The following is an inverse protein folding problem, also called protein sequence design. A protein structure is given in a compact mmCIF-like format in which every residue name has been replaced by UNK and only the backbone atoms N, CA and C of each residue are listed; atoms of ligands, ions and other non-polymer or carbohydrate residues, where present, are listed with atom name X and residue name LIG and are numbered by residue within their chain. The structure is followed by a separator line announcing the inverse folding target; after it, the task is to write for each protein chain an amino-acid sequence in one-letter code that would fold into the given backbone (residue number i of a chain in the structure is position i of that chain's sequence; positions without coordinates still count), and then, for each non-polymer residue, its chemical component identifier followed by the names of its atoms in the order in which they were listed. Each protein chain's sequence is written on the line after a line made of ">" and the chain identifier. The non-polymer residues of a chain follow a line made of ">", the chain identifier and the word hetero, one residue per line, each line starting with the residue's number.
data_IF_481590907914
#
_entry.id   IF_481590907914
#
_cell.length_a   1.000
_cell.length_b   1.000
_cell.length_c   1.000
_cell.angle_alpha   90.00
_cell.angle_beta   90.00
_cell.angle_gamma   90.00
#
_symmetry.space_group_name_H-M   'P 1'
#
loop_
_entity.id
_entity.type
_entity.pdbx_description
1 polymer ?
#
# COMPACT_ATOMS: atom_id res chain seq x y z
N UNK A 1 -29.66 -16.42 -13.05
CA UNK A 1 -28.26 -16.32 -12.85
C UNK A 1 -28.40 -14.57 -13.00
N UNK A 2 -28.46 -14.22 -11.66
CA UNK A 2 -28.55 -12.51 -11.41
C UNK A 2 -27.28 -11.88 -12.44
N UNK A 3 -27.91 -10.69 -12.74
CA UNK A 3 -26.46 -9.95 -13.42
C UNK A 3 -25.69 -9.20 -13.03
N UNK A 4 -24.40 -9.62 -12.22
CA UNK A 4 -23.54 -8.93 -11.39
C UNK A 4 -22.82 -7.37 -12.09
N UNK A 5 -23.10 -6.68 -11.68
CA UNK A 5 -22.99 -5.13 -12.26
C UNK A 5 -21.39 -5.05 -11.86
N UNK A 6 -20.45 -5.07 -12.69
CA UNK A 6 -19.16 -4.53 -12.59
C UNK A 6 -19.03 -3.26 -12.55
N UNK A 7 -17.92 -2.73 -11.37
CA UNK A 7 -17.27 -1.85 -11.70
C UNK A 7 -15.97 -1.55 -11.42
N UNK A 8 -15.45 -0.62 -12.19
CA UNK A 8 -13.97 -0.68 -12.19
C UNK A 8 -13.21 0.02 -10.86
N UNK A 9 -12.28 -0.17 -10.56
CA UNK A 9 -12.11 0.46 -9.12
C UNK A 9 -11.07 1.43 -9.46
N UNK A 10 -11.75 2.92 -8.73
CA UNK A 10 -10.76 3.93 -8.75
C UNK A 10 -9.95 4.08 -7.90
N UNK A 11 -8.86 4.90 -8.23
CA UNK A 11 -7.61 5.58 -6.74
C UNK A 11 -8.49 6.11 -6.10
N UNK A 12 -8.07 6.22 -4.49
CA UNK A 12 -8.29 6.56 -3.38
C UNK A 12 -7.95 8.75 -4.02
N UNK A 13 -7.17 8.47 -4.87
CA UNK A 13 -6.72 9.90 -5.06
C UNK A 13 -7.75 10.55 -5.70
N UNK A 14 -8.28 9.52 -6.81
CA UNK A 14 -9.26 10.35 -7.45
C UNK A 14 -10.85 10.63 -7.05
N UNK A 15 -11.06 9.88 -5.96
CA UNK A 15 -12.40 10.69 -5.31
C UNK A 15 -12.31 12.01 -4.48
N UNK A 16 -13.61 12.71 -4.36
CA UNK A 16 -14.16 13.80 -4.20
C UNK A 16 -13.89 13.77 -2.57
N UNK A 17 -13.00 14.89 -1.75
CA UNK A 17 -12.24 14.64 -0.31
C UNK A 17 -14.05 14.93 0.39
N UNK A 18 -14.70 13.68 1.11
CA UNK A 18 -15.40 13.75 1.43
C UNK A 18 -15.49 14.37 2.94
N UNK A 19 -13.96 13.97 3.44
CA UNK A 19 -13.84 14.23 5.24
C UNK A 19 -12.28 15.01 5.46
N UNK A 20 -12.17 16.20 6.28
CA UNK A 20 -10.82 16.26 6.60
C UNK A 20 -9.51 15.19 7.00
N UNK A 21 -10.02 14.38 6.62
CA UNK A 21 -8.79 13.14 6.91
C UNK A 21 -8.41 12.40 5.65
N UNK A 22 -9.19 12.58 4.84
CA UNK A 22 -8.76 12.27 3.36
C UNK A 22 -8.48 13.53 2.57
N UNK A 23 -8.01 14.39 3.22
CA UNK A 23 -7.49 15.83 2.46
C UNK A 23 -5.64 15.26 2.61
N UNK A 24 -4.67 15.20 1.99
CA UNK A 24 -2.96 15.51 2.15
C UNK A 24 -2.90 15.43 3.39
N UNK A 25 -2.25 15.47 4.51
CA UNK A 25 -1.37 15.87 5.49
C UNK A 25 -1.56 16.87 5.58
N UNK A 26 -1.98 18.08 6.34
CA UNK A 26 -1.43 19.69 5.95
C UNK A 26 0.18 19.96 6.57
N UNK A 27 0.76 19.16 7.00
CA UNK A 27 2.02 19.44 7.39
C UNK A 27 3.02 18.79 6.43
N UNK A 28 2.43 18.88 5.26
CA UNK A 28 3.48 18.26 3.56
C UNK A 28 4.23 19.98 3.19
N UNK A 29 4.96 20.71 3.98
CA UNK A 29 5.28 21.73 3.45
C UNK A 29 6.75 21.28 2.96
N UNK A 30 7.09 19.96 3.25
CA UNK A 30 8.26 19.49 2.62
C UNK A 30 8.21 19.02 0.93
N UNK A 31 7.33 18.97 0.85
CA UNK A 31 6.79 18.88 -0.93
C UNK A 31 6.45 20.05 -1.15
N UNK A 32 5.57 21.47 -0.50
CA UNK A 32 5.81 22.35 -1.91
C UNK A 32 6.71 22.81 -2.55
N UNK A 33 8.10 22.64 -2.00
CA UNK A 33 9.05 23.03 -3.23
C UNK A 33 10.10 22.05 -3.42
N UNK A 34 9.57 21.17 -4.01
CA UNK A 34 10.28 19.32 -4.56
C UNK A 34 11.12 20.29 -5.43
N UNK A 35 12.75 19.61 -4.98
CA UNK A 35 13.72 20.32 -6.15
C UNK A 35 13.95 18.25 -6.28
N UNK A 36 13.61 18.39 -7.55
CA UNK A 36 14.66 16.09 -7.84
C UNK A 36 15.92 16.24 -7.57
N UNK A 37 16.77 17.43 -7.80
CA UNK A 37 18.16 17.22 -7.81
C UNK A 37 18.62 17.22 -6.32
N UNK A 38 17.91 17.95 -5.67
CA UNK A 38 18.67 17.99 -3.83
C UNK A 38 17.78 16.58 -3.63
N UNK A 39 17.00 16.02 -3.76
CA UNK A 39 16.31 14.64 -2.98
C UNK A 39 17.78 13.42 -3.43
N UNK A 40 17.63 13.48 -4.82
CA UNK A 40 18.89 12.82 -5.07
C UNK A 40 19.89 12.84 -4.34
N UNK A 41 20.72 14.23 -4.55
CA UNK A 41 21.77 14.34 -3.39
C UNK A 41 21.73 14.01 -2.11
N UNK A 42 20.34 14.08 -1.40
CA UNK A 42 19.99 13.81 0.05
C UNK A 42 19.93 12.09 -0.09
N UNK A 43 19.66 11.38 -0.86
CA UNK A 43 19.58 9.97 -1.03
C UNK A 43 21.04 9.62 -1.36
N UNK A 44 21.83 9.59 -2.07
CA UNK A 44 23.05 9.89 -1.99
C UNK A 44 23.82 9.61 -0.86
N UNK A 45 23.71 10.72 0.01
CA UNK A 45 24.68 11.28 1.71
C UNK A 45 23.67 9.78 2.43
N UNK A 46 22.51 9.50 2.53
CA UNK A 46 22.14 8.83 3.41
C UNK A 46 22.50 7.26 2.98
N UNK A 47 22.50 6.84 1.65
CA UNK A 47 23.26 5.90 1.96
C UNK A 47 25.01 5.63 2.30
N UNK A 48 25.62 6.67 1.81
CA UNK A 48 27.26 6.73 2.49
C UNK A 48 27.15 6.36 4.04
N UNK A 49 26.05 7.43 4.85
CA UNK A 49 25.87 7.65 6.22
C UNK A 49 25.28 5.98 6.77
N UNK A 50 23.85 5.33 5.69
CA UNK A 50 23.84 3.86 6.35
C UNK A 50 25.42 3.30 6.13
N UNK A 51 25.90 2.77 5.43
CA UNK A 51 27.03 2.06 4.96
C UNK A 51 28.20 2.21 6.09
N UNK A 52 28.47 3.83 6.28
CA UNK A 52 29.45 3.63 7.01
C UNK A 52 28.64 3.25 8.76
N UNK A 53 27.94 3.75 9.21
CA UNK A 53 27.39 2.65 10.34
C UNK A 53 26.65 1.64 10.23
N UNK A 54 26.84 0.70 9.64
CA UNK A 54 26.53 -0.68 8.95
C UNK A 54 24.79 -0.77 8.99
N UNK A 55 24.02 0.55 8.82
CA UNK A 55 22.73 0.09 9.20
C UNK A 55 22.03 -0.14 7.84
N UNK A 56 21.57 -1.41 7.20
CA UNK A 56 21.39 -2.26 6.41
C UNK A 56 19.45 -1.85 6.65
N UNK A 57 18.78 -1.52 5.13
CA UNK A 57 17.85 -1.72 4.77
C UNK A 57 17.16 -2.85 5.27
N UNK A 58 16.12 -3.11 6.27
CA UNK A 58 15.81 -4.53 6.46
C UNK A 58 14.86 -4.39 5.27
N UNK A 59 15.56 -5.99 4.53
CA UNK A 59 14.55 -6.96 3.75
C UNK A 59 13.34 -7.17 3.43
N UNK A 60 12.37 -6.77 2.79
CA UNK A 60 11.51 -7.12 2.80
C UNK A 60 10.65 -8.45 2.15
N UNK A 61 9.94 -9.20 3.45
CA UNK A 61 10.04 -10.67 2.95
C UNK A 61 9.17 -11.02 2.19
N UNK A 62 9.39 -11.86 1.21
CA UNK A 62 8.93 -12.37 -0.19
C UNK A 62 7.51 -12.44 1.03
N UNK A 63 6.24 -12.01 -0.28
CA UNK A 63 4.58 -12.19 0.26
C UNK A 63 4.26 -13.57 0.15
N UNK A 64 4.26 -14.14 0.81
CA UNK A 64 3.64 -15.85 0.70
C UNK A 64 2.67 -15.78 -0.20
N UNK A 65 2.63 -16.57 -1.73
CA UNK A 65 0.94 -16.63 -1.92
C UNK A 65 0.09 -17.17 -1.22
N UNK A 66 -0.96 -16.21 -0.94
CA UNK A 66 -2.52 -17.04 -0.23
C UNK A 66 -3.01 -18.36 -1.21
N UNK A 67 -2.80 -19.10 -0.72
CA UNK A 67 -3.04 -20.46 -0.86
C UNK A 67 -4.49 -20.64 -0.22
N UNK A 68 -5.38 -19.65 -0.89
CA UNK A 68 -6.92 -19.63 -1.11
C UNK A 68 -7.56 -21.33 -1.30
N UNK A 69 -8.25 -21.96 -0.49
CA UNK A 69 -8.85 -23.17 -0.77
C UNK A 69 -10.68 -23.22 -0.82
N UNK A 70 -10.90 -23.39 -2.14
CA UNK A 70 -12.35 -22.71 -2.00
C UNK A 70 -12.97 -24.00 -1.86
N UNK A 71 -14.22 -24.02 -1.51
CA UNK A 71 -15.02 -25.39 -1.16
C UNK A 71 -16.10 -24.32 -1.37
N UNK A 72 -17.33 -24.91 -1.73
CA UNK A 72 -18.56 -25.07 -1.67
C UNK A 72 -19.42 -23.81 -0.63
N UNK A 73 -18.91 -24.35 0.51
CA UNK A 73 -18.79 -24.08 2.17
C UNK A 73 -18.25 -22.47 1.49
N UNK A 74 -17.21 -21.71 0.95
CA UNK A 74 -16.67 -20.38 1.02
C UNK A 74 -15.17 -20.44 1.08
N UNK A 75 -14.74 -19.98 0.97
CA UNK A 75 -13.01 -20.01 0.93
C UNK A 75 -12.18 -19.93 2.31
N UNK A 76 -11.40 -20.72 2.26
CA UNK A 76 -10.57 -20.90 3.89
C UNK A 76 -9.45 -20.30 3.39
N UNK A 77 -9.41 -19.34 4.67
CA UNK A 77 -8.41 -18.14 5.18
C UNK A 77 -7.21 -19.05 5.67
N UNK A 78 -6.38 -18.54 5.56
CA UNK A 78 -4.57 -18.82 5.88
C UNK A 78 -4.70 -19.35 8.00
N UNK A 79 -5.16 -18.65 8.32
CA UNK A 79 -5.97 -18.64 9.93
C UNK A 79 -6.94 -19.34 10.43
N UNK A 80 -7.62 -20.11 9.04
CA UNK A 80 -8.84 -21.02 9.64
C UNK A 80 -10.49 -20.50 9.47
N UNK A 81 -10.23 -19.31 9.20
CA UNK A 81 -11.83 -18.52 9.15
C UNK A 81 -12.29 -18.68 8.04
N UNK A 82 -13.40 -19.14 7.07
CA UNK A 82 -14.10 -19.14 6.20
C UNK A 82 -14.70 -18.30 5.69
N UNK A 83 -14.23 -17.54 4.91
CA UNK A 83 -15.14 -16.39 4.04
C UNK A 83 -16.17 -16.35 3.34
N UNK A 84 -17.37 -15.81 3.92
CA UNK A 84 -18.38 -16.30 2.95
C UNK A 84 -18.81 -15.14 2.28
N UNK A 85 -18.38 -14.84 0.62
CA UNK A 85 -18.63 -13.67 0.09
C UNK A 85 -20.30 -13.15 0.28
N UNK A 86 -19.87 -12.38 0.65
CA UNK A 86 -21.74 -11.50 1.34
C UNK A 86 -22.30 -12.10 -0.06
N UNK A 87 -23.85 -12.22 0.17
CA UNK A 87 -24.78 -12.84 -0.20
C UNK A 87 -25.51 -11.77 -1.14
#
# INVERSE_FOLDING_TARGET
>A
MGNVSYQEAVSSVDLPITDPIHKPCPDMEGLKDFDPEKTERARFLISKLRQKHGIKKRVKPTPKPLNYTCTERGCIEPWGTVSKGKT
#
